data_IF_918491576288
#
_entry.id   IF_918491576288
#
_cell.length_a   1.000
_cell.length_b   1.000
_cell.length_c   1.000
_cell.angle_alpha   90.00
_cell.angle_beta   90.00
_cell.angle_gamma   90.00
#
_symmetry.space_group_name_H-M   'P 1'
#
loop_
_entity.id
_entity.type
_entity.pdbx_description
1 polymer ?
#
# COMPACT_ATOMS: atom_id res chain seq x y z
N UNK A 1 52.11 -41.13 12.76
CA UNK A 1 51.30 -40.22 14.12
C UNK A 1 50.89 -38.84 12.85
N UNK A 2 49.97 -38.80 12.03
CA UNK A 2 49.49 -37.41 11.67
C UNK A 2 47.64 -37.30 11.68
N UNK A 3 47.81 -36.67 12.26
CA UNK A 3 46.27 -35.76 12.69
C UNK A 3 45.79 -35.11 11.42
N UNK A 4 44.84 -35.52 11.13
CA UNK A 4 43.80 -34.89 9.81
C UNK A 4 42.96 -34.33 10.34
N UNK A 5 43.33 -32.87 10.37
CA UNK A 5 42.47 -31.93 10.79
C UNK A 5 41.15 -31.90 9.14
N UNK A 6 39.58 -31.99 9.57
CA UNK A 6 38.71 -31.80 9.15
C UNK A 6 38.18 -31.13 8.99
N UNK A 7 38.45 -29.58 7.86
CA UNK A 7 37.87 -28.43 8.24
C UNK A 7 36.58 -28.27 7.83
N UNK A 8 35.74 -27.47 8.49
CA UNK A 8 34.54 -26.71 8.63
C UNK A 8 33.91 -26.50 7.58
N UNK A 9 32.93 -26.90 6.90
CA UNK A 9 32.23 -25.93 5.55
C UNK A 9 32.10 -25.04 6.66
N UNK A 10 31.41 -23.46 5.69
CA UNK A 10 30.71 -22.94 6.60
C UNK A 10 29.32 -22.28 5.99
N UNK A 11 28.26 -22.26 6.77
CA UNK A 11 27.15 -22.67 6.69
C UNK A 11 26.49 -21.85 5.52
N UNK A 12 26.25 -22.47 4.74
CA UNK A 12 25.06 -21.86 3.63
C UNK A 12 23.77 -21.20 4.00
N UNK A 13 24.29 -19.76 3.24
CA UNK A 13 23.00 -18.80 3.58
C UNK A 13 22.00 -19.11 2.81
N UNK A 14 20.58 -19.67 3.06
CA UNK A 14 19.58 -20.04 2.55
C UNK A 14 18.96 -18.64 2.15
N UNK A 15 19.03 -18.69 0.74
CA UNK A 15 18.09 -17.70 0.40
C UNK A 15 17.32 -18.01 0.16
N UNK A 16 16.19 -17.40 0.90
CA UNK A 16 15.26 -17.67 1.12
C UNK A 16 14.04 -17.07 0.03
N UNK A 17 13.85 -17.77 -1.25
CA UNK A 17 13.22 -17.48 -2.55
C UNK A 17 11.62 -17.43 -1.73
N UNK A 18 11.12 -16.28 -1.06
CA UNK A 18 9.97 -15.91 -1.61
C UNK A 18 9.72 -15.37 -2.70
N UNK A 19 9.22 -16.59 -3.90
CA UNK A 19 8.60 -16.03 -4.46
C UNK A 19 7.35 -17.31 -5.00
N UNK A 20 5.70 -16.90 -4.42
CA UNK A 20 4.89 -17.08 -4.58
C UNK A 20 3.86 -16.10 -5.06
N UNK A 21 4.45 -15.43 -6.46
CA UNK A 21 3.17 -14.98 -7.50
C UNK A 21 2.42 -15.50 -8.05
N UNK A 22 1.61 -15.79 -8.08
CA UNK A 22 0.89 -16.87 -9.10
C UNK A 22 1.42 -16.06 -10.68
N UNK A 23 1.35 -17.48 -11.78
CA UNK A 23 2.14 -16.84 -12.90
C UNK A 23 1.05 -16.23 -13.96
N UNK A 24 1.25 -14.89 -14.35
CA UNK A 24 -0.34 -13.74 -14.76
C UNK A 24 -0.02 -12.72 -15.06
N UNK A 25 0.89 -11.84 -13.99
CA UNK A 25 0.98 -11.05 -14.22
C UNK A 25 2.01 -10.17 -13.92
N UNK A 26 3.37 -10.90 -13.67
CA UNK A 26 4.51 -10.70 -13.17
C UNK A 26 6.05 -10.37 -14.63
N UNK A 27 4.92 -11.34 -15.67
CA UNK A 27 5.83 -11.41 -16.99
C UNK A 27 5.93 -9.95 -17.76
N UNK A 28 4.42 -8.91 -17.38
CA UNK A 28 4.06 -7.52 -17.67
C UNK A 28 4.79 -6.48 -17.47
N UNK A 29 4.98 -6.37 -15.58
CA UNK A 29 4.74 -5.11 -15.15
C UNK A 29 5.51 -5.32 -13.92
N UNK A 30 6.89 -4.23 -14.16
CA UNK A 30 8.26 -4.20 -12.97
C UNK A 30 7.18 -2.98 -11.55
N UNK A 31 7.15 -3.70 -10.54
CA UNK A 31 6.60 -3.18 -9.28
C UNK A 31 8.00 -2.27 -8.68
N UNK A 32 8.33 -1.30 -8.50
CA UNK A 32 9.27 -0.98 -7.84
C UNK A 32 8.70 0.24 -7.00
N UNK A 33 9.34 0.51 -6.17
CA UNK A 33 9.38 1.71 -4.86
C UNK A 33 9.41 2.88 -5.75
N UNK A 34 7.88 3.99 -5.66
CA UNK A 34 8.03 5.26 -5.68
C UNK A 34 9.49 5.93 -5.40
N UNK A 35 10.07 6.57 -6.02
CA UNK A 35 10.94 7.74 -6.14
C UNK A 35 10.45 9.00 -6.52
N UNK A 36 11.06 10.54 -6.01
CA UNK A 36 10.49 11.05 -6.43
C UNK A 36 11.19 11.83 -8.07
N UNK A 37 11.69 11.15 -8.66
CA UNK A 37 11.63 10.89 -10.34
C UNK A 37 10.37 10.90 -10.92
N UNK A 38 9.73 10.14 -10.74
CA UNK A 38 8.19 9.61 -10.70
C UNK A 38 7.22 10.68 -10.16
N UNK A 39 7.40 11.30 -9.81
CA UNK A 39 5.97 12.18 -9.39
C UNK A 39 5.52 12.85 -10.07
N UNK A 40 5.66 13.27 -11.53
CA UNK A 40 4.68 13.68 -12.17
C UNK A 40 4.07 12.94 -13.29
N UNK A 41 4.85 12.02 -13.27
CA UNK A 41 4.19 10.37 -14.25
C UNK A 41 2.97 10.22 -13.11
N UNK A 42 3.54 9.95 -11.79
CA UNK A 42 2.04 9.76 -10.93
C UNK A 42 0.77 10.77 -10.78
N UNK A 43 1.10 12.13 -10.71
CA UNK A 43 0.35 12.94 -10.43
C UNK A 43 -0.72 13.15 -12.10
N UNK A 44 0.17 13.08 -12.97
CA UNK A 44 -0.66 12.42 -14.15
C UNK A 44 -1.46 11.65 -14.50
N UNK A 45 -0.83 10.29 -13.92
CA UNK A 45 -2.01 9.24 -13.90
C UNK A 45 -2.87 9.18 -12.58
N UNK A 46 -3.17 9.98 -11.73
CA UNK A 46 -3.92 10.27 -10.86
C UNK A 46 -4.91 11.15 -11.35
N UNK A 47 -4.89 12.32 -12.15
CA UNK A 47 -6.04 13.37 -12.91
C UNK A 47 -6.35 12.53 -13.88
N UNK A 48 -5.86 11.65 -14.32
CA UNK A 48 -6.17 10.95 -15.41
C UNK A 48 -7.92 9.84 -14.90
N UNK A 49 -6.81 9.24 -13.70
CA UNK A 49 -8.01 8.05 -13.17
C UNK A 49 -8.99 8.72 -12.42
N UNK A 50 -8.54 10.01 -12.06
CA UNK A 50 -9.72 10.54 -10.91
C UNK A 50 -10.42 11.62 -11.25
N UNK A 51 -11.52 11.89 -11.38
CA UNK A 51 -12.52 13.32 -11.50
C UNK A 51 -11.34 14.14 -10.88
N UNK A 52 -11.59 15.69 -12.12
CA UNK A 52 -10.93 16.40 -11.68
C UNK A 52 -11.86 17.14 -10.17
N UNK A 53 -11.02 17.97 -9.23
CA UNK A 53 -11.29 17.71 -7.86
C UNK A 53 -11.07 16.71 -6.62
N UNK A 54 -10.44 15.58 -6.86
CA UNK A 54 -9.98 14.63 -6.32
C UNK A 54 -8.92 14.91 -5.37
N UNK A 55 -8.32 16.41 -5.15
CA UNK A 55 -7.71 17.36 -4.02
C UNK A 55 -8.83 17.84 -2.77
N UNK A 56 -10.03 17.97 -3.16
CA UNK A 56 -11.13 18.24 -2.44
C UNK A 56 -12.06 16.85 -1.19
N UNK A 57 -11.39 15.68 -1.80
CA UNK A 57 -11.68 14.80 -0.89
C UNK A 57 -10.91 15.10 0.25
N UNK A 58 -12.21 14.27 1.64
CA UNK A 58 -11.36 14.51 2.79
C UNK A 58 -10.24 14.01 3.06
N UNK A 59 -9.48 12.79 2.19
CA UNK A 59 -8.53 11.88 2.85
C UNK A 59 -7.38 12.60 2.34
N UNK A 60 -7.29 13.65 1.04
CA UNK A 60 -6.22 14.38 0.69
C UNK A 60 -6.16 15.15 1.79
N UNK A 61 -6.96 16.06 2.76
CA UNK A 61 -6.20 16.99 3.51
C UNK A 61 -5.43 15.95 4.71
N UNK A 62 -5.86 15.01 5.11
CA UNK A 62 -5.13 13.82 5.80
C UNK A 62 -3.23 14.01 4.96
N UNK A 63 -3.10 14.19 3.65
CA UNK A 63 -2.24 14.15 3.56
C UNK A 63 -1.19 15.83 2.63
N UNK A 64 -1.69 16.37 3.58
CA UNK A 64 -1.74 18.12 3.59
C UNK A 64 -0.13 18.40 3.93
N UNK A 65 1.06 18.40 3.75
CA UNK A 65 2.56 18.33 4.50
C UNK A 65 2.94 17.78 5.20
N UNK A 66 2.17 15.87 4.84
CA UNK A 66 2.74 15.03 4.92
C UNK A 66 3.14 14.03 3.92
N UNK A 67 4.59 13.79 3.77
CA UNK A 67 5.39 13.09 2.37
C UNK A 67 4.58 11.14 2.56
N UNK A 68 4.27 11.22 1.68
CA UNK A 68 4.09 9.11 1.33
C UNK A 68 4.90 8.58 2.23
N UNK A 69 4.38 7.37 2.24
CA UNK A 69 5.53 6.08 3.18
C UNK A 69 6.51 5.97 2.26
N UNK A 70 7.46 6.38 2.29
CA UNK A 70 8.49 5.38 1.46
C UNK A 70 8.37 4.06 1.42
N UNK A 71 9.27 3.57 0.33
CA UNK A 71 9.31 1.52 0.52
C UNK A 71 7.66 0.96 0.75
N UNK A 72 6.46 2.27 0.73
CA UNK A 72 5.33 1.14 0.37
C UNK A 72 4.57 1.91 -0.65
N UNK A 73 5.06 3.41 -0.93
CA UNK A 73 4.45 3.84 -1.96
C UNK A 73 5.42 3.12 -3.47
N UNK A 74 4.59 2.69 -4.04
CA UNK A 74 5.09 1.75 -5.40
C UNK A 74 4.37 2.41 -7.14
N UNK A 75 5.17 2.18 -7.80
CA UNK A 75 4.96 2.24 -9.13
C UNK A 75 5.03 0.97 -10.04
N UNK A 76 3.96 0.96 -10.96
CA UNK A 76 4.12 -0.54 -12.12
C UNK A 76 4.42 0.03 -13.12
N UNK A 77 5.31 -0.44 -13.73
CA UNK A 77 5.86 0.21 -15.16
C UNK A 77 6.37 -1.30 -15.99
N UNK A 78 5.73 -0.99 -17.21
CA UNK A 78 5.79 -2.08 -18.73
C UNK A 78 7.15 -2.41 -18.86
N UNK A 79 7.63 -3.15 -19.40
CA UNK A 79 8.58 -3.57 -20.05
C UNK A 79 9.35 -2.65 -20.65
N UNK A 80 8.74 -1.10 -21.50
CA UNK A 80 9.51 -0.14 -22.28
C UNK A 80 9.61 0.96 -21.17
N UNK A 81 8.92 0.52 -19.68
CA UNK A 81 8.86 1.92 -18.56
C UNK A 81 8.10 2.89 -18.67
N UNK A 82 6.90 2.20 -19.16
CA UNK A 82 5.74 3.37 -19.31
C UNK A 82 4.74 2.94 -17.97
N UNK A 83 4.81 3.92 -17.49
CA UNK A 83 3.66 4.22 -15.75
C UNK A 83 2.25 3.20 -16.50
N UNK A 84 2.09 2.40 -15.73
CA UNK A 84 1.03 1.45 -15.66
C UNK A 84 0.27 1.69 -14.49
N UNK A 85 0.47 2.24 -13.69
CA UNK A 85 -0.23 2.23 -12.18
C UNK A 85 1.03 2.32 -10.88
N UNK A 86 -0.42 3.09 -9.98
CA UNK A 86 0.89 3.70 -8.67
C UNK A 86 -0.17 3.60 -7.83
N UNK A 87 0.83 3.52 -6.73
CA UNK A 87 0.26 3.32 -5.00
C UNK A 87 0.57 3.97 -4.20
N UNK A 88 0.09 5.04 -3.05
CA UNK A 88 0.89 5.31 -2.03
C UNK A 88 0.03 5.16 -0.93
N UNK A 89 0.64 5.53 0.19
CA UNK A 89 0.27 5.06 1.53
C UNK A 89 0.70 6.56 2.44
N UNK A 90 -0.40 6.70 3.22
CA UNK A 90 0.18 7.78 4.13
C UNK A 90 0.20 7.95 5.61
N UNK A 91 0.88 8.07 6.24
CA UNK A 91 0.93 7.93 7.91
C UNK A 91 -0.46 8.42 8.48
N UNK A 92 -1.23 8.13 9.23
CA UNK A 92 -2.50 8.70 9.59
C UNK A 92 -2.37 8.49 11.28
N UNK A 93 -3.19 9.50 12.41
CA UNK A 93 -3.41 9.11 13.51
C UNK A 93 -4.85 8.78 14.12
N UNK A 94 -5.17 7.81 14.75
CA UNK A 94 -6.90 7.61 14.84
C UNK A 94 -6.29 7.53 16.48
N UNK A 95 -6.68 8.87 17.49
CA UNK A 95 -6.12 9.23 18.86
C UNK A 95 -4.57 8.91 18.79
N UNK A 96 -4.26 8.22 19.99
CA UNK A 96 -2.96 7.71 19.94
C UNK A 96 -2.59 6.39 19.31
N UNK A 97 -3.39 6.49 17.98
CA UNK A 97 -2.91 4.96 17.03
C UNK A 97 -2.49 5.72 15.98
N UNK A 98 -1.80 5.19 15.58
CA UNK A 98 -0.75 5.10 14.54
C UNK A 98 -1.41 3.85 13.04
N UNK A 99 -1.85 4.94 12.13
CA UNK A 99 -2.26 3.80 10.84
C UNK A 99 -1.46 4.43 10.02
N UNK A 100 -1.64 3.43 8.91
CA UNK A 100 -1.38 3.94 7.36
C UNK A 100 -2.92 4.11 6.65
N UNK A 101 -3.23 5.33 6.08
CA UNK A 101 -4.00 5.27 4.77
C UNK A 101 -3.70 4.77 3.60
N UNK A 102 -4.49 3.62 3.00
CA UNK A 102 -3.78 3.47 1.76
C UNK A 102 -4.57 4.22 0.44
N UNK A 103 -4.15 4.88 -0.28
CA UNK A 103 -4.50 5.36 -2.00
C UNK A 103 -3.68 6.69 -1.59
N UNK A 104 -3.65 6.89 -2.61
CA UNK A 104 -4.67 6.95 -3.78
C UNK A 104 -3.96 5.34 -3.99
N UNK A 105 -5.01 4.81 -5.54
CA UNK A 105 -4.39 3.47 -6.34
C UNK A 105 -4.80 3.80 -7.84
N UNK A 106 -4.15 4.20 -8.40
CA UNK A 106 -4.64 4.03 -9.62
C UNK A 106 -3.94 3.33 -10.99
N UNK A 107 -4.78 2.69 -11.80
CA UNK A 107 -4.38 1.74 -13.06
C UNK A 107 -4.69 2.86 -14.38
N UNK A 108 -3.63 2.64 -15.12
CA UNK A 108 -4.10 3.85 -16.46
C UNK A 108 -5.23 3.19 -17.21
N UNK A 109 -6.30 3.46 -17.74
CA UNK A 109 -7.65 3.17 -17.94
C UNK A 109 -7.50 2.61 -19.47
N UNK A 110 -6.34 1.91 -20.12
CA UNK A 110 -5.99 1.36 -21.41
C UNK A 110 -5.32 -0.01 -20.69
N UNK A 111 -4.64 0.00 -19.37
CA UNK A 111 -4.57 -1.17 -18.74
C UNK A 111 -5.42 -2.18 -17.40
N UNK A 112 -6.43 -1.22 -17.36
CA UNK A 112 -7.07 -2.00 -16.44
C UNK A 112 -8.07 -3.29 -16.83
N UNK A 113 -8.01 -4.16 -15.77
CA UNK A 113 -8.27 -5.40 -15.93
C UNK A 113 -7.03 -6.35 -16.61
N UNK A 114 -6.32 -6.37 -16.40
CA UNK A 114 -4.29 -6.79 -16.21
C UNK A 114 -3.90 -7.15 -15.42
N UNK A 115 -4.64 -6.74 -13.60
CA UNK A 115 -4.12 -7.57 -12.55
C UNK A 115 -3.13 -6.05 -12.04
N UNK A 116 -2.83 -5.16 -12.78
CA UNK A 116 -1.72 -4.34 -12.17
C UNK A 116 -1.82 -3.77 -10.66
N UNK A 117 -3.60 -3.16 -10.38
CA UNK A 117 -4.17 -2.77 -9.05
C UNK A 117 -3.76 -4.03 -7.94
N UNK A 118 -4.50 -4.91 -8.17
CA UNK A 118 -4.31 -5.83 -7.49
C UNK A 118 -2.53 -6.64 -6.95
N UNK A 119 -1.83 -6.40 -8.14
CA UNK A 119 -0.33 -6.92 -7.49
C UNK A 119 0.09 -5.90 -6.75
N UNK A 120 -0.26 -4.31 -7.11
CA UNK A 120 0.01 -3.42 -6.26
C UNK A 120 -0.10 -2.83 -4.49
N UNK A 121 -1.44 -3.64 -4.44
CA UNK A 121 -2.18 -3.61 -3.31
C UNK A 121 -1.89 -4.76 -2.07
N UNK A 122 -1.60 -6.03 -3.08
CA UNK A 122 -0.95 -7.42 -2.38
C UNK A 122 0.31 -6.90 -1.83
N UNK A 123 1.37 -6.87 -2.72
CA UNK A 123 2.73 -6.39 -2.72
C UNK A 123 2.94 -5.55 -1.50
N UNK A 124 2.38 -4.09 -1.46
CA UNK A 124 2.85 -3.44 -0.47
C UNK A 124 2.44 -3.53 0.32
N UNK A 125 1.03 -4.42 0.76
CA UNK A 125 0.49 -4.64 1.94
C UNK A 125 1.38 -5.82 2.69
N UNK A 126 1.86 -6.50 2.05
CA UNK A 126 3.41 -7.84 2.42
C UNK A 126 4.13 -6.99 3.33
N UNK A 127 4.65 -6.08 2.40
CA UNK A 127 5.91 -5.01 3.33
C UNK A 127 5.35 -4.57 4.59
N UNK A 128 4.14 -3.73 4.73
CA UNK A 128 4.03 -2.87 5.89
C UNK A 128 4.40 -3.20 7.11
N UNK A 129 4.28 -4.67 7.20
CA UNK A 129 4.12 -5.31 8.60
C UNK A 129 5.88 -5.04 9.31
N UNK A 130 6.89 -5.42 8.28
CA UNK A 130 8.31 -5.43 8.41
C UNK A 130 8.65 -4.20 9.18
N UNK A 131 7.85 -3.15 8.42
CA UNK A 131 8.16 -1.05 8.62
C UNK A 131 7.16 -0.99 9.65
N UNK A 132 6.60 -1.53 10.67
CA UNK A 132 5.97 -1.63 11.79
C UNK A 132 4.30 -1.29 11.58
N UNK A 133 4.35 -1.06 10.97
CA UNK A 133 2.96 -0.51 10.41
C UNK A 133 2.10 -1.85 10.85
N UNK A 134 1.16 -1.80 11.65
CA UNK A 134 0.50 -2.99 12.42
C UNK A 134 -1.16 -2.34 11.31
N UNK A 135 -1.59 -1.63 11.12
CA UNK A 135 -2.85 -1.77 10.70
C UNK A 135 -3.45 -0.34 9.15
N UNK A 136 -4.20 -0.74 8.29
CA UNK A 136 -3.90 0.41 7.01
C UNK A 136 -5.56 0.22 7.04
N UNK A 137 -6.52 1.70 7.02
CA UNK A 137 -7.34 2.17 6.94
C UNK A 137 -7.40 2.73 4.69
N UNK A 138 -8.88 2.49 4.21
CA UNK A 138 -8.78 3.32 2.98
C UNK A 138 -10.47 4.10 2.90
N UNK A 139 -10.73 4.34 2.38
CA UNK A 139 -12.11 4.97 1.53
C UNK A 139 -12.55 4.12 0.22
N UNK A 140 -13.20 3.33 0.71
CA UNK A 140 -13.57 2.53 -1.19
C UNK A 140 -14.85 1.42 -0.99
N UNK A 141 -14.83 0.77 -2.19
CA UNK A 141 -16.31 -0.27 -1.86
C UNK A 141 -15.21 -1.30 -2.04
N UNK A 142 -16.14 -1.69 -0.41
CA UNK A 142 -16.20 -3.26 0.02
C UNK A 142 -15.96 -3.94 -0.98
N UNK A 143 -16.95 -4.55 -1.81
CA UNK A 143 -17.02 -5.91 -2.43
C UNK A 143 -15.63 -5.98 -3.48
N UNK A 144 -15.28 -4.59 -3.90
CA UNK A 144 -13.53 -4.91 -3.90
C UNK A 144 -12.01 -4.89 -2.99
N UNK A 145 -12.25 -4.13 -2.05
CA UNK A 145 -11.63 -4.13 -0.99
C UNK A 145 -11.68 -5.25 0.12
N UNK A 146 -12.43 -6.11 0.29
CA UNK A 146 -12.71 -7.32 1.03
C UNK A 146 -12.12 -8.35 0.16
N UNK A 147 -11.85 -8.74 -0.88
CA UNK A 147 -10.86 -9.84 -1.05
C UNK A 147 -9.07 -9.63 -0.83
N UNK A 148 -9.14 -8.71 -0.20
CA UNK A 148 -7.65 -8.32 0.19
C UNK A 148 -7.89 -8.40 1.55
N UNK A 149 -8.85 -8.69 2.14
CA UNK A 149 -8.51 -8.95 3.98
C UNK A 149 -9.52 -7.66 4.40
N UNK A 150 -10.10 -6.22 3.96
CA UNK A 150 -10.61 -4.86 4.75
C UNK A 150 -11.99 -5.18 4.96
N UNK A 151 -12.02 -5.02 6.01
CA UNK A 151 -13.65 -5.14 6.63
C UNK A 151 -13.79 -3.13 6.90
N UNK A 152 -15.28 -3.07 6.77
CA UNK A 152 -16.15 -1.92 7.51
C UNK A 152 -15.42 -1.97 9.22
N UNK A 153 -14.54 -0.70 9.37
CA UNK A 153 -14.57 0.38 10.52
C UNK A 153 -16.47 0.84 11.08
N UNK A 154 -16.74 0.62 12.42
CA UNK A 154 -17.46 1.19 12.56
C UNK A 154 -17.37 2.82 13.23
N UNK A 155 -16.20 2.48 14.27
CA UNK A 155 -16.18 3.30 15.42
C UNK A 155 -14.79 3.95 14.83
N UNK A 156 -14.36 4.13 13.02
CA UNK A 156 -13.46 5.20 12.82
C UNK A 156 -13.87 6.00 11.62
N UNK A 157 -13.92 7.48 12.58
CA UNK A 157 -14.57 8.63 11.62
C UNK A 157 -13.72 8.86 10.94
N UNK A 158 -13.61 9.39 9.27
CA UNK A 158 -12.85 9.71 8.29
C UNK A 158 -13.41 11.52 8.13
N UNK A 159 -12.75 11.95 8.00
CA UNK A 159 -13.10 13.68 7.88
C UNK A 159 -14.34 13.45 6.69
N UNK A 160 -15.07 14.66 7.32
CA UNK A 160 -16.08 14.92 5.98
C UNK A 160 -15.83 15.57 4.65
N UNK A 161 -16.79 15.41 4.04
CA UNK A 161 -17.66 14.37 3.51
C UNK A 161 -17.05 13.25 3.22
N UNK A 162 -17.46 12.12 4.07
CA UNK A 162 -16.94 10.61 4.01
C UNK A 162 -18.10 9.85 3.92
N UNK A 163 -18.08 8.99 3.18
CA UNK A 163 -19.69 7.95 3.28
C UNK A 163 -19.52 6.54 4.71
N UNK A 164 -19.45 6.94 5.90
CA UNK A 164 -19.17 5.93 6.72
C UNK A 164 -18.90 4.35 6.08
N UNK A 165 -19.92 4.20 5.42
CA UNK A 165 -20.18 2.67 4.97
C UNK A 165 -18.57 2.37 4.40
N UNK A 166 -18.15 2.96 3.40
CA UNK A 166 -16.56 3.06 2.60
C UNK A 166 -15.54 3.10 3.45
N UNK A 167 -15.51 3.71 4.63
CA UNK A 167 -14.38 3.26 6.15
C UNK A 167 -13.86 1.79 6.40
N UNK A 168 -13.15 1.65 5.37
CA UNK A 168 -12.51 -0.10 5.46
C UNK A 168 -11.66 -0.08 6.08
N UNK A 169 -10.86 -1.19 6.78
CA UNK A 169 -9.20 -1.25 7.49
C UNK A 169 -9.07 -2.24 7.45
N UNK A 170 -7.68 -3.02 7.71
CA UNK A 170 -7.26 -4.48 7.59
C UNK A 170 -6.58 -4.17 8.66
N UNK A 171 -6.66 -5.41 9.70
CA UNK A 171 -5.54 -5.30 10.48
C UNK A 171 -4.44 -6.26 9.68
N UNK A 172 -3.36 -5.73 9.87
CA UNK A 172 -1.61 -6.45 9.19
C UNK A 172 -1.02 -7.14 10.52
N UNK A 173 -1.59 -7.44 11.80
CA UNK A 173 -1.13 -8.43 12.69
C UNK A 173 -2.72 -8.46 13.31
N UNK A 174 -2.79 -9.56 14.23
CA UNK A 174 -4.47 -10.06 14.88
C UNK A 174 -4.34 -8.89 15.93
N UNK A 175 -5.84 -8.40 16.35
CA UNK A 175 -5.87 -7.69 17.13
C UNK A 175 -5.73 -6.14 16.70
N UNK A 176 -5.25 -6.02 15.76
CA UNK A 176 -4.45 -4.27 15.77
C UNK A 176 -5.41 -3.75 15.57
N UNK A 177 -7.23 -3.79 15.20
CA UNK A 177 -8.33 -2.85 14.97
C UNK A 177 -8.95 -2.72 16.51
N UNK A 178 -8.39 -3.48 17.53
CA UNK A 178 -9.09 -3.61 18.70
C UNK A 178 -9.13 -2.59 19.37
N UNK A 179 -10.20 -1.82 20.21
CA UNK A 179 -10.32 -0.88 21.11
C UNK A 179 -9.70 0.57 20.18
N UNK A 180 -9.52 0.53 18.87
CA UNK A 180 -8.82 2.06 18.05
C UNK A 180 -10.34 1.99 17.15
N UNK A 181 -10.47 3.38 17.71
CA UNK A 181 -11.88 4.57 18.14
C UNK A 181 -11.52 5.66 17.52
N UNK A 182 -12.63 6.61 17.18
CA UNK A 182 -12.36 7.93 16.66
C UNK A 182 -12.22 8.39 15.40
N UNK A 183 -11.61 10.29 15.62
CA UNK A 183 -11.58 10.62 14.29
C UNK A 183 -10.14 10.48 13.78
N UNK A 184 -10.20 10.51 12.53
CA UNK A 184 -8.63 10.01 11.56
C UNK A 184 -8.22 11.28 11.59
N UNK A 185 -6.71 11.37 11.88
CA UNK A 185 -6.15 12.97 11.94
C UNK A 185 -5.00 12.45 11.02
N UNK A 186 -4.93 13.60 10.35
CA UNK A 186 -2.99 14.08 10.02
C UNK A 186 -2.39 14.03 10.75
N UNK A 187 -0.94 12.97 10.48
CA UNK A 187 0.15 12.50 11.03
C UNK A 187 0.85 14.05 12.04
N UNK A 188 0.77 14.60 11.40
CA UNK A 188 1.77 16.08 12.15
C UNK A 188 0.49 16.68 13.31
N UNK A 189 -0.50 16.30 13.36
CA UNK A 189 -1.82 17.36 14.40
C UNK A 189 -1.36 16.74 15.61
#
# INVERSE_FOLDING_TARGET
MANGMLGALPPQTRHMRHNNLRPGTDALYHLTPETPADHWEVEALYDTCFAPGREALSSYRLRDDVPPVQGLSHVARDDEGILAGAIRYWPVRIGSDAALLLGPVAVHPTRQGEGIGRALIEQSLDRAPPMVWTRVLLVGDAPYYNRFGFELLKDVIMPPPTNPERVLGRALIPGAWDGVTGEVRRWAD
#
